data_IF_866557450926
#
_entry.id   IF_866557450926
#
_cell.length_a   1.000
_cell.length_b   1.000
_cell.length_c   1.000
_cell.angle_alpha   90.00
_cell.angle_beta   90.00
_cell.angle_gamma   90.00
#
_symmetry.space_group_name_H-M   'P 1'
#
loop_
_entity.id
_entity.type
_entity.pdbx_description
1 polymer ?
#
# COMPACT_ATOMS: atom_id res chain seq x y z
N UNK A 1 -52.77 5.95 51.83
CA UNK A 1 -51.59 5.81 51.48
C UNK A 1 -51.27 5.84 49.83
N UNK A 2 -51.27 7.34 48.92
CA UNK A 2 -50.99 7.63 47.72
C UNK A 2 -49.62 7.20 47.68
N UNK A 3 -49.46 6.29 46.74
CA UNK A 3 -47.52 6.00 46.32
C UNK A 3 -47.94 6.87 44.85
N UNK A 4 -46.67 7.90 44.90
CA UNK A 4 -46.48 8.94 43.54
C UNK A 4 -45.07 8.19 42.80
N UNK A 5 -44.92 7.46 41.47
CA UNK A 5 -44.75 7.08 40.46
C UNK A 5 -43.75 8.31 40.06
N UNK A 6 -42.75 8.85 40.41
CA UNK A 6 -41.77 9.68 39.49
C UNK A 6 -41.44 9.22 37.94
N UNK A 7 -41.83 9.57 37.11
CA UNK A 7 -41.41 8.89 35.87
C UNK A 7 -40.33 10.24 35.44
N UNK A 8 -38.79 8.77 35.30
CA UNK A 8 -37.97 9.61 35.10
C UNK A 8 -37.60 9.75 33.14
N UNK A 9 -37.96 10.95 32.88
CA UNK A 9 -37.36 10.88 31.24
C UNK A 9 -36.11 10.87 30.94
N UNK A 10 -35.39 10.08 30.63
CA UNK A 10 -34.09 10.11 30.15
C UNK A 10 -34.23 10.67 28.44
N UNK A 11 -33.91 12.21 28.54
CA UNK A 11 -33.75 12.09 26.78
C UNK A 11 -32.40 11.99 26.31
N UNK A 12 -32.52 11.11 25.52
CA UNK A 12 -31.26 10.54 24.46
C UNK A 12 -30.66 11.68 23.56
N UNK A 13 -29.85 12.29 24.07
CA UNK A 13 -29.42 13.26 22.74
C UNK A 13 -28.35 12.42 22.04
N UNK A 14 -29.06 12.43 20.85
CA UNK A 14 -28.49 12.02 19.51
C UNK A 14 -27.61 13.18 19.06
N UNK A 15 -26.36 12.75 19.29
CA UNK A 15 -25.21 13.45 19.16
C UNK A 15 -25.27 13.17 17.53
N UNK A 16 -25.74 13.83 16.07
CA UNK A 16 -25.59 13.57 15.07
C UNK A 16 -24.12 14.17 14.43
N UNK A 17 -23.10 13.10 14.29
CA UNK A 17 -21.90 13.37 13.93
C UNK A 17 -22.18 13.70 12.63
N UNK A 18 -22.23 14.96 12.04
CA UNK A 18 -22.19 15.84 10.72
C UNK A 18 -20.69 14.87 10.26
N UNK A 19 -20.64 14.19 9.64
CA UNK A 19 -19.63 13.80 8.71
C UNK A 19 -19.83 14.93 7.85
N UNK A 20 -19.18 15.94 7.66
CA UNK A 20 -18.69 16.76 6.53
C UNK A 20 -18.57 16.36 5.66
N UNK A 21 -19.22 15.82 4.32
CA UNK A 21 -19.61 15.62 3.01
C UNK A 21 -17.98 16.58 2.47
N UNK A 22 -15.98 16.18 2.30
CA UNK A 22 -15.48 17.09 1.85
C UNK A 22 -16.15 16.89 -0.18
N UNK A 23 -16.61 17.50 -0.35
CA UNK A 23 -16.97 17.79 -1.64
C UNK A 23 -15.78 17.96 -2.58
N UNK A 24 -15.58 16.97 -3.10
CA UNK A 24 -14.36 16.81 -3.87
C UNK A 24 -14.54 17.67 -5.25
N UNK A 25 -13.83 19.23 -5.20
CA UNK A 25 -14.17 19.68 -6.82
C UNK A 25 -14.51 18.76 -7.89
N UNK A 26 -16.18 19.30 -8.60
CA UNK A 26 -16.24 18.36 -9.74
C UNK A 26 -15.41 18.91 -10.59
N UNK A 27 -14.85 18.66 -11.36
CA UNK A 27 -14.10 18.86 -12.29
C UNK A 27 -14.28 20.46 -13.34
N UNK A 28 -13.72 21.21 -13.81
CA UNK A 28 -14.32 22.18 -14.57
C UNK A 28 -15.05 21.79 -15.66
N UNK A 29 -14.10 20.72 -16.00
CA UNK A 29 -14.83 20.03 -17.63
C UNK A 29 -16.00 18.55 -17.70
N UNK A 30 -16.09 18.45 -15.96
CA UNK A 30 -16.69 17.42 -15.59
C UNK A 30 -16.60 16.23 -15.72
N UNK A 31 -15.66 15.58 -15.77
CA UNK A 31 -14.53 14.43 -15.52
C UNK A 31 -13.75 14.34 -15.12
N UNK A 32 -13.54 13.92 -14.39
CA UNK A 32 -12.22 13.77 -13.13
C UNK A 32 -11.38 13.23 -13.63
N UNK A 33 -10.31 13.71 -13.50
CA UNK A 33 -8.66 13.10 -14.55
C UNK A 33 -8.22 12.81 -13.48
N UNK A 34 -7.49 11.55 -13.87
CA UNK A 34 -6.52 10.65 -12.98
C UNK A 34 -5.17 10.75 -13.52
N UNK A 35 -4.18 10.54 -12.30
CA UNK A 35 -2.71 10.23 -13.01
C UNK A 35 -2.33 8.51 -12.75
N UNK A 36 -1.84 8.71 -13.11
CA UNK A 36 -0.72 7.12 -12.81
C UNK A 36 0.55 7.46 -12.21
N UNK A 37 1.47 6.85 -10.72
CA UNK A 37 2.48 7.19 -10.60
C UNK A 37 3.07 5.60 -10.60
N UNK A 38 3.88 5.44 -11.72
CA UNK A 38 4.78 3.82 -11.41
C UNK A 38 4.23 2.83 -12.50
N UNK A 39 4.68 3.39 -13.86
CA UNK A 39 4.01 2.63 -15.01
C UNK A 39 5.49 0.78 -14.84
N UNK A 40 5.05 0.42 -13.64
CA UNK A 40 5.80 -0.97 -13.72
C UNK A 40 5.21 -2.22 -13.32
N UNK A 41 3.49 -2.17 -13.10
CA UNK A 41 2.96 -3.22 -12.83
C UNK A 41 1.78 -3.71 -14.30
N UNK A 42 1.58 -4.62 -14.22
CA UNK A 42 0.54 -5.22 -15.13
C UNK A 42 -1.22 -4.49 -14.58
N UNK A 43 -1.35 -3.76 -13.47
CA UNK A 43 -2.71 -3.36 -13.00
C UNK A 43 -2.50 -1.86 -13.53
N UNK A 44 -1.52 -0.78 -14.41
CA UNK A 44 -1.73 -0.03 -15.51
C UNK A 44 -2.67 0.00 -15.87
N UNK A 45 -2.18 -1.10 -17.32
CA UNK A 45 -3.03 -0.73 -18.20
C UNK A 45 -4.00 -1.69 -18.10
N UNK A 46 -4.42 -2.56 -17.10
CA UNK A 46 -5.67 -3.39 -16.55
C UNK A 46 -6.96 -1.83 -16.28
N UNK A 47 -6.55 -1.38 -15.48
CA UNK A 47 -6.86 -0.04 -14.71
C UNK A 47 -7.23 1.22 -15.65
N UNK A 48 -6.24 1.40 -16.43
CA UNK A 48 -6.84 2.30 -17.72
C UNK A 48 -7.70 1.75 -18.77
N UNK A 49 -7.20 0.42 -19.03
CA UNK A 49 -8.48 -0.48 -19.99
C UNK A 49 -9.67 -0.37 -19.63
N UNK A 50 -9.96 -0.46 -18.06
CA UNK A 50 -11.36 -0.33 -17.40
C UNK A 50 -12.38 1.26 -17.70
N UNK A 51 -11.11 2.09 -17.10
CA UNK A 51 -11.90 3.30 -16.74
C UNK A 51 -12.02 4.29 -18.22
N UNK A 52 -11.26 4.10 -18.78
CA UNK A 52 -11.57 4.78 -19.90
C UNK A 52 -11.54 3.92 -21.14
N UNK A 53 -12.92 3.01 -21.04
CA UNK A 53 -13.83 1.94 -21.80
C UNK A 53 -14.63 2.84 -22.06
N UNK A 54 -14.95 3.38 -23.13
CA UNK A 54 -16.00 4.02 -23.89
C UNK A 54 -17.43 3.86 -23.70
N UNK A 55 -17.79 1.92 -23.94
CA UNK A 55 -18.44 1.21 -23.57
C UNK A 55 -18.64 0.89 -21.87
N UNK A 56 -18.35 1.31 -21.26
CA UNK A 56 -17.68 0.53 -19.63
C UNK A 56 -19.31 1.53 -18.83
N UNK A 57 -19.35 0.88 -17.69
CA UNK A 57 -19.87 1.26 -16.93
C UNK A 57 -20.23 3.03 -17.10
N UNK A 58 -21.52 3.74 -16.36
CA UNK A 58 -22.11 4.83 -16.17
C UNK A 58 -20.79 5.57 -15.07
N UNK A 59 -20.74 4.51 -13.94
CA UNK A 59 -19.56 4.82 -12.76
C UNK A 59 -18.01 5.40 -14.28
N UNK A 60 -17.80 4.79 -14.44
CA UNK A 60 -16.23 4.81 -15.08
C UNK A 60 -16.44 6.03 -16.12
N UNK A 61 -17.45 6.43 -16.66
CA UNK A 61 -17.40 7.74 -18.00
C UNK A 61 -17.53 8.59 -16.77
N UNK A 62 -17.00 8.76 -15.60
CA UNK A 62 -17.43 10.05 -14.64
C UNK A 62 -15.72 10.56 -14.34
N UNK A 63 -14.81 9.53 -14.93
CA UNK A 63 -13.22 9.33 -14.99
C UNK A 63 -12.39 9.34 -15.94
N UNK A 64 -11.27 9.51 -15.91
CA UNK A 64 -10.27 9.80 -17.30
C UNK A 64 -9.08 9.70 -16.90
N UNK A 65 -8.13 8.71 -17.12
CA UNK A 65 -6.81 8.38 -16.85
C UNK A 65 -5.95 9.02 -18.25
N UNK A 66 -5.46 10.26 -17.54
CA UNK A 66 -4.94 10.99 -18.70
C UNK A 66 -3.31 11.08 -18.54
N UNK A 67 -2.73 11.17 -17.45
CA UNK A 67 -1.35 11.29 -17.12
C UNK A 67 -0.49 10.09 -16.51
N UNK A 68 0.84 10.14 -17.00
CA UNK A 68 1.59 8.83 -16.43
C UNK A 68 2.86 9.38 -15.95
N UNK A 69 3.85 9.08 -14.59
CA UNK A 69 5.02 9.12 -14.07
C UNK A 69 5.52 7.70 -14.37
N UNK A 70 6.56 7.41 -14.79
CA UNK A 70 6.63 6.07 -15.41
C UNK A 70 7.40 5.63 -13.81
N UNK A 71 7.90 6.35 -13.51
CA UNK A 71 8.67 5.17 -11.94
C UNK A 71 9.52 4.47 -12.00
N UNK A 72 9.69 3.67 -11.28
CA UNK A 72 10.57 2.48 -11.44
C UNK A 72 11.81 2.24 -10.29
N UNK A 73 12.36 1.18 -9.61
CA UNK A 73 13.24 0.86 -8.92
C UNK A 73 14.65 0.38 -9.40
N UNK A 74 15.68 0.60 -10.35
CA UNK A 74 16.85 0.09 -10.48
C UNK A 74 17.16 -0.70 -9.91
N UNK A 75 17.14 -0.84 -8.84
CA UNK A 75 17.97 -2.20 -7.98
C UNK A 75 16.50 -3.41 -7.57
N UNK A 76 15.57 -3.24 -8.44
CA UNK A 76 14.47 -4.55 -8.37
C UNK A 76 14.30 -4.60 -9.88
N UNK A 77 14.46 -6.05 -10.62
CA UNK A 77 14.80 -6.22 -11.61
C UNK A 77 13.12 -6.12 -12.00
N UNK A 78 11.88 -6.77 -10.93
CA UNK A 78 10.69 -6.77 -10.94
C UNK A 78 9.70 -5.32 -11.57
N UNK A 79 10.31 -4.36 -10.83
CA UNK A 79 10.52 -3.32 -11.13
C UNK A 79 10.69 -2.37 -12.37
N UNK A 80 11.92 -1.70 -12.53
CA UNK A 80 12.52 -1.73 -13.57
C UNK A 80 12.90 -1.85 -14.85
N UNK A 81 12.41 -3.10 -15.17
CA UNK A 81 12.87 -4.22 -16.59
C UNK A 81 11.09 -3.46 -17.34
N UNK A 82 10.39 -3.72 -16.38
CA UNK A 82 8.65 -3.24 -16.99
C UNK A 82 8.49 -1.81 -17.26
N UNK A 83 9.22 -0.51 -16.69
CA UNK A 83 9.17 0.78 -16.88
C UNK A 83 9.15 0.70 -18.61
N UNK A 84 9.94 0.86 -19.00
CA UNK A 84 9.30 0.89 -21.06
C UNK A 84 8.77 0.56 -21.68
N UNK A 85 8.29 -1.14 -21.25
CA UNK A 85 6.74 -1.49 -21.72
C UNK A 85 5.45 -0.78 -20.96
N UNK A 86 5.71 -0.61 -19.93
CA UNK A 86 4.14 0.07 -19.20
C UNK A 86 4.12 1.85 -20.23
N UNK A 87 5.15 2.27 -20.06
CA UNK A 87 5.16 3.64 -20.32
C UNK A 87 4.69 3.67 -21.68
N UNK A 88 5.18 2.75 -22.82
CA UNK A 88 4.59 2.82 -23.86
C UNK A 88 3.15 2.62 -24.08
N UNK A 89 2.99 1.42 -23.41
CA UNK A 89 1.16 1.35 -22.97
C UNK A 89 0.14 2.53 -22.90
N UNK A 90 1.06 2.97 -21.89
CA UNK A 90 0.16 4.39 -21.77
C UNK A 90 0.23 5.46 -22.37
N UNK A 91 1.46 5.31 -23.47
CA UNK A 91 1.35 6.57 -24.18
C UNK A 91 0.23 5.93 -25.43
N UNK A 92 0.10 4.75 -25.89
CA UNK A 92 -0.75 4.03 -27.17
C UNK A 92 -1.83 4.17 -26.50
N UNK A 93 -2.46 4.43 -24.95
CA UNK A 93 -3.62 4.32 -24.63
C UNK A 93 -3.83 5.98 -24.40
N UNK A 94 -2.97 6.91 -25.04
CA UNK A 94 -3.38 8.58 -25.46
C UNK A 94 -2.62 9.12 -24.04
N UNK A 95 -2.19 8.83 -22.92
CA UNK A 95 -1.99 8.93 -21.61
C UNK A 95 -0.59 10.11 -21.65
N UNK A 96 -0.52 11.63 -21.36
CA UNK A 96 0.66 12.36 -20.95
C UNK A 96 1.28 11.76 -19.90
N UNK A 97 3.25 11.89 -20.64
CA UNK A 97 4.20 11.24 -19.59
C UNK A 97 4.49 12.68 -19.22
N UNK A 98 4.52 12.41 -17.72
CA UNK A 98 5.14 13.28 -16.96
C UNK A 98 6.71 13.33 -16.45
N UNK A 99 7.57 13.69 -16.02
CA UNK A 99 9.41 13.82 -15.85
C UNK A 99 8.85 13.79 -14.34
N UNK A 100 8.52 14.36 -13.56
CA UNK A 100 8.46 13.93 -12.17
C UNK A 100 6.82 13.92 -11.86
N UNK A 101 6.66 13.52 -10.23
CA UNK A 101 5.33 13.47 -9.67
C UNK A 101 4.33 14.53 -9.02
N UNK A 102 5.38 15.88 -9.40
CA UNK A 102 4.76 17.01 -8.71
C UNK A 102 4.18 18.15 -10.36
N UNK A 103 5.10 17.78 -11.27
CA UNK A 103 4.04 18.09 -12.66
C UNK A 103 3.07 16.96 -12.81
N UNK A 104 2.64 15.77 -12.95
CA UNK A 104 1.88 14.88 -12.74
C UNK A 104 0.75 15.36 -11.91
N UNK A 105 1.01 15.60 -10.85
CA UNK A 105 -0.04 16.09 -9.46
C UNK A 105 -0.40 17.69 -9.96
N UNK A 106 0.26 18.30 -10.72
CA UNK A 106 -0.38 19.58 -11.17
C UNK A 106 -1.10 19.66 -11.68
N UNK A 107 -1.68 18.60 -12.62
CA UNK A 107 -2.36 18.57 -13.82
C UNK A 107 -3.66 17.49 -14.05
N UNK A 108 -3.99 16.93 -12.41
CA UNK A 108 -4.97 15.67 -12.35
C UNK A 108 -5.87 16.18 -11.26
N UNK A 109 -6.64 15.43 -11.20
CA UNK A 109 -7.60 15.53 -9.57
C UNK A 109 -7.57 14.78 -8.68
N UNK A 110 -7.09 13.25 -8.97
CA UNK A 110 -6.53 12.65 -7.98
C UNK A 110 -5.54 11.17 -8.76
N UNK A 111 -5.09 10.77 -8.06
CA UNK A 111 -3.71 9.75 -8.35
C UNK A 111 -4.51 8.21 -7.83
N UNK A 112 -3.81 7.42 -8.97
CA UNK A 112 -3.25 6.17 -8.92
C UNK A 112 -1.60 5.58 -8.77
N UNK A 113 -1.15 5.24 -7.44
CA UNK A 113 -0.45 5.02 -7.31
C UNK A 113 0.23 3.53 -7.13
N UNK A 114 0.72 3.29 -8.44
CA UNK A 114 0.96 2.22 -8.93
C UNK A 114 2.61 1.40 -9.14
N UNK A 115 3.22 2.08 -8.44
CA UNK A 115 4.79 1.24 -8.44
C UNK A 115 4.84 -0.44 -7.85
N UNK A 116 4.81 -0.98 -8.59
CA UNK A 116 5.26 -2.22 -7.80
C UNK A 116 5.72 -2.74 -6.41
N UNK A 117 6.61 -1.76 -6.64
CA UNK A 117 8.18 -1.67 -5.33
C UNK A 117 7.07 -0.99 -4.02
N UNK A 118 6.53 -1.18 -3.22
CA UNK A 118 6.46 -0.47 -1.70
C UNK A 118 7.47 0.84 -1.76
N UNK A 119 8.85 0.35 -1.52
CA UNK A 119 9.69 1.53 -1.04
C UNK A 119 9.31 2.51 -1.13
N UNK A 120 9.57 3.29 -2.49
CA UNK A 120 9.26 4.71 -2.94
C UNK A 120 7.64 5.20 -2.55
N UNK A 121 6.90 4.22 -2.50
CA UNK A 121 5.42 5.04 -2.34
C UNK A 121 5.46 6.10 -1.08
N UNK A 122 5.88 6.15 -0.18
CA UNK A 122 5.80 7.02 0.82
C UNK A 122 6.23 8.39 0.21
N UNK A 123 7.77 8.48 -0.19
CA UNK A 123 8.22 9.83 -1.26
C UNK A 123 7.39 10.23 -2.12
N UNK A 124 6.62 9.14 -3.10
CA UNK A 124 6.13 9.60 -4.25
C UNK A 124 4.41 9.79 -3.54
N UNK A 125 3.98 10.04 -2.47
CA UNK A 125 2.84 10.19 -2.18
C UNK A 125 3.09 11.53 -1.39
N UNK A 126 3.99 11.73 -0.64
CA UNK A 126 4.00 13.16 -0.21
C UNK A 126 3.52 14.48 -1.03
N UNK A 127 4.28 14.61 -2.26
CA UNK A 127 3.85 15.39 -3.56
C UNK A 127 2.23 15.29 -3.59
N UNK A 128 1.64 14.62 -3.69
CA UNK A 128 0.18 14.33 -4.33
C UNK A 128 -0.56 14.40 -2.29
N UNK A 129 -0.29 13.95 -1.68
CA UNK A 129 -1.09 14.69 -0.08
C UNK A 129 -0.36 16.34 0.22
N UNK A 130 0.42 16.96 -0.24
CA UNK A 130 0.40 17.91 0.12
C UNK A 130 -0.21 18.81 -1.05
N UNK A 131 -0.49 18.20 -2.67
CA UNK A 131 -0.71 18.81 -3.24
C UNK A 131 -3.03 18.63 -2.65
N UNK A 132 -3.34 18.25 -1.98
CA UNK A 132 -4.56 17.79 -1.13
C UNK A 132 -5.34 16.85 -2.40
N UNK A 133 -4.89 15.89 -3.57
CA UNK A 133 -5.20 15.00 -3.89
C UNK A 133 -5.70 13.50 -3.55
N UNK A 134 -6.63 13.35 -3.79
CA UNK A 134 -7.17 11.90 -3.09
C UNK A 134 -6.60 11.20 -3.78
N UNK A 135 -5.91 9.90 -3.21
CA UNK A 135 -4.84 8.64 -3.63
C UNK A 135 -5.37 7.54 -3.43
N UNK A 136 -5.51 6.79 -4.36
CA UNK A 136 -5.10 5.14 -4.44
C UNK A 136 -3.66 4.67 -4.04
N UNK A 137 -3.52 3.90 -3.46
CA UNK A 137 -2.05 3.11 -3.56
C UNK A 137 -2.19 1.50 -3.86
N UNK A 138 -1.53 1.12 -4.62
CA UNK A 138 -1.61 -0.39 -4.82
C UNK A 138 -0.76 -0.86 -3.79
N UNK A 139 -0.64 -2.26 -3.81
CA UNK A 139 -0.48 -3.09 -2.67
C UNK A 139 1.20 -3.34 -3.32
N UNK A 140 1.95 -3.42 -2.41
CA UNK A 140 1.78 -3.08 -0.98
C UNK A 140 1.73 -1.72 -0.59
N UNK A 141 1.08 -0.93 0.32
CA UNK A 141 1.20 0.02 0.33
C UNK A 141 2.26 1.33 1.17
N UNK A 142 2.93 0.13 1.24
CA UNK A 142 4.57 0.67 1.65
C UNK A 142 5.65 -0.48 1.55
N UNK A 143 6.87 -0.03 1.55
CA UNK A 143 8.04 -1.03 2.18
C UNK A 143 8.12 -2.08 3.70
N UNK A 144 7.22 -0.81 4.42
CA UNK A 144 7.13 -0.81 5.79
C UNK A 144 6.43 -0.61 6.39
N UNK A 145 5.86 -1.67 7.97
CA UNK A 145 4.77 -0.73 8.45
C UNK A 145 5.04 0.68 9.06
N UNK A 146 6.00 1.09 9.23
CA UNK A 146 6.20 2.53 9.54
C UNK A 146 5.99 3.40 8.62
N UNK A 147 6.20 3.22 7.29
CA UNK A 147 5.67 4.08 5.91
C UNK A 147 4.33 4.45 6.24
N UNK A 148 3.70 3.00 6.11
CA UNK A 148 2.19 2.89 6.69
C UNK A 148 1.54 3.88 7.13
N UNK A 149 1.93 3.68 8.38
CA UNK A 149 1.58 5.07 9.74
C UNK A 149 2.00 5.97 8.98
N UNK A 150 3.00 6.18 9.03
CA UNK A 150 3.66 7.89 8.57
C UNK A 150 2.73 8.08 7.29
N UNK A 151 2.17 7.54 6.36
CA UNK A 151 1.61 7.62 5.16
C UNK A 151 -0.02 8.45 5.48
N UNK A 152 -0.48 7.32 5.98
CA UNK A 152 -1.99 7.92 6.81
C UNK A 152 -1.74 8.96 7.70
N UNK A 153 -0.50 9.14 8.78
CA UNK A 153 -0.43 10.29 9.49
C UNK A 153 -0.82 11.78 8.90
N UNK A 154 0.39 11.66 7.45
CA UNK A 154 0.44 12.79 6.49
C UNK A 154 -0.71 13.01 5.60
N UNK A 155 -1.43 11.95 5.30
CA UNK A 155 -2.58 12.04 5.04
C UNK A 155 -3.57 12.64 5.95
N UNK A 156 -4.21 12.50 7.12
CA UNK A 156 -4.51 13.12 7.85
C UNK A 156 -4.07 13.99 8.24
N UNK A 157 -3.42 14.54 8.88
CA UNK A 157 -2.78 16.07 8.90
C UNK A 157 -3.32 17.38 7.54
N UNK A 158 -3.72 16.67 6.48
CA UNK A 158 -3.68 17.52 5.21
C UNK A 158 -5.15 16.90 4.73
N UNK A 159 -5.92 16.32 5.21
CA UNK A 159 -7.15 16.23 5.29
C UNK A 159 -7.37 15.61 4.13
N UNK A 160 -6.66 14.48 3.57
CA UNK A 160 -6.06 13.74 2.31
C UNK A 160 -6.97 12.40 2.35
N UNK A 161 -8.18 11.99 1.55
CA UNK A 161 -8.83 10.54 1.36
C UNK A 161 -7.29 9.79 0.85
N UNK A 162 -7.37 8.75 1.78
CA UNK A 162 -6.33 7.54 1.31
C UNK A 162 -6.85 6.20 1.49
N UNK A 163 -6.45 5.33 0.95
CA UNK A 163 -6.47 3.68 0.75
C UNK A 163 -5.71 2.90 0.04
N UNK A 164 -5.62 1.81 0.31
CA UNK A 164 -5.21 0.83 -0.41
C UNK A 164 -6.15 -0.41 -0.21
N UNK A 165 -5.75 -1.38 -1.30
CA UNK A 165 -6.53 -2.74 -1.07
C UNK A 165 -5.85 -3.72 -2.18
N UNK A 166 -5.78 -5.04 -2.02
CA UNK A 166 -5.38 -5.85 -3.04
C UNK A 166 -6.89 -6.25 -3.37
N UNK A 167 -6.49 -6.67 -5.05
CA UNK A 167 -7.93 -7.07 -5.73
C UNK A 167 -9.15 -8.44 -5.39
N UNK A 168 -7.95 -8.83 -4.37
CA UNK A 168 -8.81 -10.23 -4.07
C UNK A 168 -9.60 -9.76 -2.78
N UNK A 169 -9.41 -8.39 -2.03
CA UNK A 169 -10.53 -7.78 -0.90
C UNK A 169 -12.08 -8.01 -1.57
N UNK A 170 -11.99 -7.37 -3.46
CA UNK A 170 -13.47 -7.35 -3.71
C UNK A 170 -14.07 -8.51 -4.12
N UNK A 171 -13.30 -9.58 -4.13
CA UNK A 171 -14.04 -11.03 -4.59
C UNK A 171 -15.74 -11.25 -4.04
N UNK A 172 -16.54 -11.60 -4.88
CA UNK A 172 -17.86 -11.24 -3.97
C UNK A 172 -18.11 -12.08 -3.29
N UNK A 173 -17.73 -13.21 -3.06
CA UNK A 173 -17.83 -14.41 -2.09
C UNK A 173 -17.42 -14.21 -0.71
N UNK A 174 -15.97 -13.12 -0.80
CA UNK A 174 -15.45 -12.13 0.72
C UNK A 174 -16.17 -11.33 1.32
N UNK A 175 -16.58 -10.69 0.04
CA UNK A 175 -18.01 -9.51 0.62
C UNK A 175 -18.74 -10.19 1.11
N UNK A 176 -19.26 -11.43 0.57
CA UNK A 176 -20.53 -11.94 0.96
C UNK A 176 -20.47 -12.29 2.63
N UNK A 177 -19.71 -13.09 2.65
CA UNK A 177 -18.76 -13.65 4.26
C UNK A 177 -18.61 -12.47 5.22
N UNK A 178 -18.53 -11.35 4.84
CA UNK A 178 -17.89 -10.02 5.93
C UNK A 178 -19.39 -9.75 5.74
N UNK A 179 -20.21 -9.18 5.34
CA UNK A 179 -20.80 -8.24 4.96
C UNK A 179 -22.58 -9.14 5.32
N UNK A 180 -22.50 -10.01 5.24
CA UNK A 180 -23.76 -10.68 5.22
C UNK A 180 -24.17 -12.39 6.03
N UNK A 181 -22.97 -12.60 6.21
CA UNK A 181 -23.16 -13.42 7.19
C UNK A 181 -23.98 -14.41 7.14
N UNK A 182 -24.07 -14.88 5.72
CA UNK A 182 -25.23 -15.96 5.84
C UNK A 182 -24.86 -17.40 6.56
N UNK A 183 -23.68 -17.89 6.79
CA UNK A 183 -23.57 -19.06 7.68
C UNK A 183 -23.38 -18.27 9.41
N UNK A 184 -23.82 -17.24 9.72
CA UNK A 184 -24.09 -16.96 10.70
C UNK A 184 -22.72 -16.53 11.60
N UNK A 185 -22.10 -16.73 12.70
CA UNK A 185 -20.83 -16.13 13.55
C UNK A 185 -19.78 -16.69 12.70
N UNK A 186 -18.45 -16.27 12.18
CA UNK A 186 -17.09 -16.74 11.78
C UNK A 186 -16.74 -17.08 12.52
N UNK A 187 -15.82 -17.86 13.32
CA UNK A 187 -14.87 -18.40 14.14
C UNK A 187 -13.58 -18.98 13.43
N UNK A 188 -13.12 -18.94 12.22
CA UNK A 188 -12.22 -18.79 11.70
C UNK A 188 -11.95 -19.12 10.15
N UNK A 189 -11.14 -18.86 9.40
CA UNK A 189 -11.12 -18.58 8.15
C UNK A 189 -9.47 -19.20 7.54
N UNK A 190 -9.25 -19.58 7.06
CA UNK A 190 -8.11 -20.10 6.37
C UNK A 190 -8.34 -19.76 4.63
N UNK A 191 -7.12 -19.07 4.81
CA UNK A 191 -6.98 -18.45 3.11
C UNK A 191 -5.61 -19.20 2.94
N UNK A 192 -5.55 -19.11 1.57
CA UNK A 192 -4.27 -19.34 0.42
C UNK A 192 -3.81 -18.41 -0.76
N UNK A 193 -2.44 -18.16 -0.95
CA UNK A 193 -2.31 -17.92 -1.61
C UNK A 193 -1.13 -18.02 -2.31
N UNK A 194 -0.57 -17.73 -3.76
CA UNK A 194 1.07 -17.86 -4.10
C UNK A 194 1.61 -16.32 -3.12
N UNK A 195 2.64 -16.97 -2.93
CA UNK A 195 3.25 -16.39 -2.18
C UNK A 195 5.39 -15.83 -2.02
N UNK A 196 5.43 -15.65 -3.49
CA UNK A 196 6.50 -15.43 -3.79
C UNK A 196 7.14 -14.42 -2.94
N UNK A 197 8.91 -14.18 -2.83
CA UNK A 197 8.95 -13.19 -2.46
C UNK A 197 10.14 -12.32 -3.05
N UNK A 198 10.63 -11.20 -2.31
CA UNK A 198 11.45 -10.52 -3.19
C UNK A 198 12.83 -9.90 -2.00
N UNK A 199 13.88 -10.09 -2.31
CA UNK A 199 15.00 -9.62 -1.53
C UNK A 199 15.01 -8.02 -0.74
N UNK A 200 14.42 -7.26 -1.10
CA UNK A 200 13.91 -5.99 -0.94
C UNK A 200 13.05 -5.57 -0.33
N UNK A 201 12.17 -6.73 0.36
CA UNK A 201 11.37 -6.57 0.89
C UNK A 201 10.69 -7.73 1.61
N UNK A 202 10.07 -6.96 3.49
CA UNK A 202 9.56 -8.30 3.94
C UNK A 202 8.97 -9.09 3.66
N UNK A 203 9.06 -10.31 4.04
CA UNK A 203 9.17 -11.63 3.08
C UNK A 203 7.48 -11.64 2.45
N UNK A 204 6.38 -11.39 3.11
CA UNK A 204 5.24 -11.38 3.52
C UNK A 204 4.69 -10.20 2.16
N UNK A 205 5.29 -9.13 2.25
CA UNK A 205 4.88 -7.91 1.66
C UNK A 205 4.45 -7.83 0.23
N UNK A 206 5.58 -8.63 -0.43
CA UNK A 206 5.59 -8.72 -2.03
C UNK A 206 4.06 -9.14 -2.71
N UNK A 207 4.22 -10.48 -1.71
CA UNK A 207 3.03 -11.03 -2.91
C UNK A 207 2.57 -11.71 -2.32
N UNK A 208 2.67 -12.45 -0.55
CA UNK A 208 1.96 -13.07 0.67
C UNK A 208 0.60 -12.26 0.91
N UNK A 209 0.60 -10.64 0.86
CA UNK A 209 -0.34 -9.47 1.01
C UNK A 209 -1.90 -10.11 0.36
N UNK A 210 -1.27 -10.46 -0.90
CA UNK A 210 -2.94 -10.99 -1.24
C UNK A 210 -4.21 -11.91 -0.48
N UNK A 211 -3.19 -12.78 -0.08
CA UNK A 211 -3.78 -13.80 0.95
C UNK A 211 -4.37 -13.20 2.54
N UNK A 212 -3.18 -12.37 2.83
CA UNK A 212 -3.24 -11.77 4.06
C UNK A 212 -4.80 -10.83 4.32
N UNK A 213 -4.85 -9.90 3.19
CA UNK A 213 -6.17 -9.26 2.26
C UNK A 213 -7.33 -10.17 2.16
N UNK A 214 -7.46 -11.24 1.58
CA UNK A 214 -8.44 -12.13 1.76
C UNK A 214 -8.58 -12.53 3.03
N UNK A 215 -7.67 -13.14 4.00
CA UNK A 215 -7.62 -13.67 5.17
C UNK A 215 -8.60 -12.11 6.16
N UNK A 216 -8.26 -10.99 6.27
CA UNK A 216 -8.48 -9.92 7.04
C UNK A 216 -10.07 -9.12 6.25
N UNK A 217 -10.32 -9.49 5.07
CA UNK A 217 -11.49 -9.32 4.53
C UNK A 217 -12.87 -10.26 5.31
N UNK A 218 -12.60 -11.43 5.34
CA UNK A 218 -13.19 -12.16 6.09
C UNK A 218 -13.29 -12.09 7.64
N UNK A 219 -12.14 -12.28 8.41
CA UNK A 219 -12.13 -12.49 9.91
C UNK A 219 -12.09 -10.64 10.25
N UNK A 220 -11.58 -9.58 9.34
CA UNK A 220 -12.00 -8.41 10.15
C UNK A 220 -10.67 -8.09 10.89
N UNK A 221 -10.76 -6.49 11.22
CA UNK A 221 -9.21 -6.08 11.53
C UNK A 221 -9.03 -6.35 12.97
N UNK A 222 -9.89 -7.54 13.91
CA UNK A 222 -9.56 -7.21 15.53
C UNK A 222 -8.46 -8.67 15.57
N UNK A 223 -7.47 -8.91 14.48
CA UNK A 223 -6.33 -9.91 15.32
C UNK A 223 -5.31 -9.38 16.41
N UNK A 224 -4.98 -10.24 17.64
CA UNK A 224 -4.03 -9.85 18.43
C UNK A 224 -3.69 -9.98 18.02
N UNK A 225 -2.85 -11.62 18.14
CA UNK A 225 -1.39 -12.37 17.95
C UNK A 225 -1.26 -12.84 16.65
N UNK A 226 -0.17 -13.14 16.16
CA UNK A 226 0.46 -13.94 15.67
C UNK A 226 1.37 -14.74 15.73
N UNK A 227 1.64 -16.29 15.21
CA UNK A 227 2.67 -17.32 15.00
C UNK A 227 3.04 -17.45 13.28
N UNK A 228 4.21 -17.71 12.96
CA UNK A 228 4.63 -17.91 11.42
C UNK A 228 5.89 -19.46 11.92
N UNK A 229 5.53 -20.61 11.16
CA UNK A 229 6.37 -21.54 10.35
C UNK A 229 6.23 -21.33 9.14
N UNK A 230 7.58 -20.97 8.74
CA UNK A 230 7.88 -20.98 7.33
C UNK A 230 9.21 -22.43 6.65
N UNK A 231 8.76 -22.75 5.32
CA UNK A 231 9.84 -23.36 4.64
C UNK A 231 10.70 -22.28 3.69
N UNK A 232 11.36 -23.78 2.42
CA UNK A 232 11.63 -22.82 1.38
C UNK A 232 10.66 -23.24 0.08
N UNK A 233 9.19 -23.80 0.80
CA UNK A 233 7.89 -24.25 -0.27
C UNK A 233 7.14 -23.57 0.50
N UNK A 234 6.76 -22.86 1.53
CA UNK A 234 5.47 -22.28 2.24
C UNK A 234 5.81 -21.57 3.45
N UNK A 235 4.99 -20.52 3.72
CA UNK A 235 4.85 -20.21 5.16
C UNK A 235 3.07 -20.66 5.57
N UNK A 236 3.10 -20.81 6.74
CA UNK A 236 1.67 -20.97 7.14
C UNK A 236 1.82 -19.46 8.21
N UNK A 237 0.52 -18.89 8.81
CA UNK A 237 0.73 -17.85 9.68
C UNK A 237 -0.49 -18.34 10.41
N UNK A 238 -0.74 -18.26 11.80
CA UNK A 238 -1.85 -18.11 12.41
C UNK A 238 -2.24 -17.17 13.16
N UNK A 239 -2.90 -16.64 12.92
CA UNK A 239 -3.40 -15.35 13.51
C UNK A 239 -4.62 -16.38 14.94
N UNK A 240 -3.94 -14.86 15.77
CA UNK A 240 -5.72 -15.29 17.01
C UNK A 240 -6.05 -13.84 16.79
N UNK A 241 -7.86 -13.62 16.64
CA UNK A 241 -8.56 -12.60 16.64
C UNK A 241 -9.22 -12.47 17.73
N UNK A 242 -9.87 -11.58 18.57
CA UNK A 242 -10.37 -11.01 19.24
C UNK A 242 -11.72 -12.34 19.76
N UNK A 243 -12.37 -12.41 20.43
CA UNK A 243 -12.88 -13.74 20.90
C UNK A 243 -12.42 -15.25 20.82
N UNK A 244 -11.16 -15.47 20.57
CA UNK A 244 -10.10 -16.73 20.63
C UNK A 244 -10.28 -17.53 19.07
N UNK A 245 -11.06 -16.77 18.07
CA UNK A 245 -10.73 -16.94 16.86
C UNK A 245 -10.32 -17.21 16.05
N UNK A 246 -9.63 -17.91 15.09
CA UNK A 246 -8.11 -18.28 14.63
C UNK A 246 -8.23 -18.19 13.38
N UNK A 247 -7.69 -17.62 12.34
CA UNK A 247 -7.31 -17.36 10.95
C UNK A 247 -5.95 -18.06 10.76
N UNK A 248 -5.92 -18.72 9.61
CA UNK A 248 -4.97 -19.04 8.89
C UNK A 248 -4.67 -18.44 7.44
N UNK A 249 -3.43 -18.17 7.58
CA UNK A 249 -2.80 -17.97 5.75
C UNK A 249 -1.73 -19.19 5.45
N UNK A 250 -2.13 -19.73 4.64
CA UNK A 250 -0.82 -20.14 3.54
C UNK A 250 -0.09 -19.16 2.40
N UNK A 251 0.57 -19.23 2.68
CA UNK A 251 1.50 -18.70 1.28
C UNK A 251 2.50 -20.09 0.24
N UNK A 252 2.30 -20.38 -0.89
CA UNK A 252 2.78 -21.02 -1.60
C UNK A 252 3.67 -20.81 -2.06
N UNK A 253 4.75 -21.30 -2.54
CA UNK A 253 6.20 -20.93 -3.44
C UNK A 253 6.51 -21.96 -3.70
N UNK A 254 6.12 -23.38 -3.81
CA UNK A 254 6.72 -23.96 -4.32
C UNK A 254 5.43 -24.92 -4.88
N UNK A 255 4.97 -25.48 -5.98
CA UNK A 255 4.09 -26.39 -6.45
C UNK A 255 2.86 -25.59 -7.16
N UNK A 256 1.95 -26.09 -7.20
CA UNK A 256 0.51 -25.51 -7.69
C UNK A 256 0.01 -24.62 -6.63
N UNK A 257 0.01 -23.39 -6.92
CA UNK A 257 -0.67 -22.30 -6.06
C UNK A 257 -2.12 -21.85 -6.22
N UNK A 258 -3.09 -21.33 -5.60
CA UNK A 258 -4.50 -20.86 -6.08
C UNK A 258 -4.55 -19.80 -4.85
N UNK A 259 -5.27 -18.80 -5.38
CA UNK A 259 -6.39 -17.84 -3.77
C UNK A 259 -7.25 -18.42 -3.74
N UNK A 260 -7.82 -18.78 -2.58
CA UNK A 260 -8.87 -18.73 -1.87
C UNK A 260 -9.07 -18.72 -0.66
N UNK A 261 -10.07 -19.46 0.40
CA UNK A 261 -10.67 -18.85 1.99
C UNK A 261 -11.22 -19.56 1.68
N UNK A 262 -11.66 -20.54 2.57
CA UNK A 262 -12.49 -21.52 3.57
C UNK A 262 -12.46 -20.73 5.18
N UNK A 263 -14.12 -20.49 4.69
CA UNK A 263 -14.87 -20.42 6.16
C UNK A 263 -15.22 -21.21 7.25
N UNK A 264 -15.37 -21.32 8.71
CA UNK A 264 -15.73 -22.13 9.43
C UNK A 264 -16.73 -21.30 10.21
N UNK A 265 -17.69 -21.40 10.10
CA UNK A 265 -18.79 -20.62 10.96
C UNK A 265 -19.49 -21.31 11.70
N UNK A 266 -20.79 -20.59 12.32
CA UNK A 266 -21.95 -22.03 13.36
C UNK A 266 -22.89 -22.50 12.19
N UNK A 267 -23.30 -22.30 10.97
CA UNK A 267 -23.50 -23.19 10.24
C UNK A 267 -23.58 -23.60 9.58
N UNK A 268 -22.29 -23.90 9.44
CA UNK A 268 -21.43 -24.53 8.19
C UNK A 268 -20.00 -24.29 7.87
N UNK A 269 -19.00 -24.50 7.17
CA UNK A 269 -18.17 -24.60 6.17
C UNK A 269 -18.60 -24.22 4.71
N UNK A 270 -17.83 -23.31 4.44
CA UNK A 270 -17.81 -22.62 2.68
C UNK A 270 -16.52 -23.03 2.49
N UNK A 271 -15.87 -22.84 1.20
CA UNK A 271 -15.27 -22.08 0.23
C UNK A 271 -15.65 -20.88 -0.25
N UNK A 272 -15.22 -19.41 -0.17
CA UNK A 272 -15.84 -18.32 -0.16
C UNK A 272 -15.44 -17.62 -1.38
N UNK A 273 -14.63 -18.43 -2.42
CA UNK A 273 -14.32 -17.92 -3.71
C UNK A 273 -12.94 -17.69 -3.98
N UNK A 274 -12.59 -17.17 -5.18
CA UNK A 274 -11.38 -17.24 -5.94
C UNK A 274 -11.87 -15.92 -6.50
N UNK A 275 -10.13 -15.36 -7.23
CA UNK A 275 -9.71 -14.05 -7.92
C UNK A 275 -10.68 -13.78 -9.02
N UNK A 276 -11.70 -12.57 -9.46
CA UNK A 276 -12.43 -12.61 -9.59
C UNK A 276 -12.29 -11.37 -10.85
N UNK A 277 -10.23 -10.95 -11.36
CA UNK A 277 -10.22 -10.28 -11.78
C UNK A 277 -10.26 -8.51 -11.06
N UNK A 278 -9.92 -7.28 -11.82
CA UNK A 278 -9.40 -6.33 -11.16
C UNK A 278 -10.65 -5.12 -11.29
N UNK A 279 -11.68 -5.22 -12.31
CA UNK A 279 -12.59 -4.82 -12.25
C UNK A 279 -13.76 -4.71 -11.09
N UNK A 280 -13.71 -5.64 -10.16
CA UNK A 280 -14.39 -5.05 -8.61
C UNK A 280 -13.68 -3.67 -7.86
N UNK A 281 -12.29 -4.21 -8.07
CA UNK A 281 -10.96 -3.18 -7.08
C UNK A 281 -11.32 -1.47 -7.71
N UNK A 282 -11.31 -1.75 -9.22
CA UNK A 282 -11.22 -0.47 -10.08
C UNK A 282 -12.73 0.27 -9.63
N UNK A 283 -13.92 -0.59 -9.70
CA UNK A 283 -14.81 0.34 -9.33
C UNK A 283 -15.00 0.48 -7.75
N UNK A 284 -14.41 0.07 -7.16
CA UNK A 284 -14.10 0.57 -5.48
C UNK A 284 -13.55 1.96 -5.66
N UNK A 285 -12.17 2.00 -6.22
CA UNK A 285 -11.64 2.90 -6.56
C UNK A 285 -12.52 4.26 -7.29
N UNK A 286 -12.91 3.74 -8.56
CA UNK A 286 -14.02 5.06 -8.76
C UNK A 286 -14.62 5.46 -7.71
N UNK A 287 -15.30 4.83 -7.12
CA UNK A 287 -16.37 5.20 -5.79
C UNK A 287 -15.58 5.66 -4.91
N UNK A 288 -14.60 5.42 -4.37
CA UNK A 288 -13.50 6.64 -3.51
C UNK A 288 -13.21 7.92 -4.39
N UNK A 289 -12.97 7.56 -5.20
CA UNK A 289 -12.83 9.12 -6.17
C UNK A 289 -14.21 9.61 -5.93
N UNK A 290 -15.43 9.37 -6.45
CA UNK A 290 -16.32 9.78 -6.41
C UNK A 290 -16.87 10.46 -4.88
N UNK A 291 -16.73 9.53 -4.08
CA UNK A 291 -17.45 10.19 -2.49
C UNK A 291 -16.34 10.81 -1.69
N UNK A 292 -14.90 10.29 -1.89
CA UNK A 292 -13.90 10.80 -1.11
C UNK A 292 -13.84 9.73 0.10
N UNK A 293 -14.99 8.40 0.28
CA UNK A 293 -14.59 7.62 0.96
C UNK A 293 -14.44 6.41 1.12
N UNK A 294 -13.08 6.29 1.63
CA UNK A 294 -12.26 4.74 1.88
C UNK A 294 -12.99 3.38 1.89
N UNK A 295 -13.35 2.92 1.03
CA UNK A 295 -13.46 1.30 1.30
C UNK A 295 -12.98 0.22 2.16
N UNK A 296 -11.91 0.48 2.58
CA UNK A 296 -10.39 0.07 3.75
C UNK A 296 -10.62 1.15 4.62
N UNK A 297 -10.27 1.23 6.16
CA UNK A 297 -10.34 1.61 6.50
C UNK A 297 -8.96 1.62 6.82
N UNK A 298 -8.09 2.92 7.56
CA UNK A 298 -6.86 3.16 8.05
C UNK A 298 -6.77 2.04 9.46
N UNK A 299 -7.51 1.53 10.31
CA UNK A 299 -7.19 0.35 11.37
C UNK A 299 -7.20 -0.69 10.65
N UNK A 300 -8.41 -0.77 9.41
CA UNK A 300 -7.65 -2.73 8.62
C UNK A 300 -6.58 -2.75 8.06
N UNK A 301 -5.89 -1.47 7.29
CA UNK A 301 -4.80 -1.46 6.49
C UNK A 301 -3.56 -1.73 7.58
N UNK A 302 -3.51 -0.65 8.67
CA UNK A 302 -2.58 -0.95 9.56
C UNK A 302 -2.61 -2.46 10.58
N UNK A 303 -3.46 -3.06 10.43
CA UNK A 303 -3.73 -4.36 11.08
C UNK A 303 -3.54 -5.56 10.35
N UNK A 304 -3.65 -5.40 8.96
CA UNK A 304 -2.74 -5.73 7.78
C UNK A 304 -1.55 -5.71 8.17
N UNK A 305 -0.73 -4.75 7.94
CA UNK A 305 0.47 -4.58 7.57
C UNK A 305 0.88 -4.86 8.91
N UNK A 306 0.62 -4.41 9.96
CA UNK A 306 1.13 -4.78 11.68
C UNK A 306 1.42 -6.87 11.93
N UNK A 307 0.55 -7.37 11.08
CA UNK A 307 0.03 -9.00 10.94
C UNK A 307 0.97 -9.49 10.15
N UNK A 308 1.73 -8.71 9.05
CA UNK A 308 2.65 -9.41 8.39
C UNK A 308 4.07 -9.23 8.77
N UNK A 309 4.17 -7.64 9.62
CA UNK A 309 5.31 -7.47 10.61
C UNK A 309 5.46 -8.10 11.40
N UNK A 310 4.44 -8.53 12.52
CA UNK A 310 4.34 -9.48 13.15
C UNK A 310 4.46 -10.92 13.25
N UNK A 311 4.01 -11.18 11.55
CA UNK A 311 4.59 -12.24 11.22
C UNK A 311 6.14 -12.70 11.23
N UNK A 312 7.17 -11.71 10.51
CA UNK A 312 7.94 -11.75 10.16
C UNK A 312 9.00 -11.93 11.90
N UNK A 313 8.36 -10.93 12.64
CA UNK A 313 9.10 -10.98 13.95
C UNK A 313 8.56 -12.45 14.53
N UNK A 314 8.07 -13.05 14.21
CA UNK A 314 7.34 -14.48 14.97
C UNK A 314 8.43 -15.44 14.21
N UNK A 315 8.71 -15.42 13.05
CA UNK A 315 10.30 -15.86 12.31
C UNK A 315 11.32 -15.92 12.64
N UNK A 316 11.75 -14.50 13.17
CA UNK A 316 12.78 -14.77 13.86
C UNK A 316 13.04 -15.11 15.19
N UNK A 317 11.98 -14.59 15.99
CA UNK A 317 11.92 -15.73 16.81
C UNK A 317 11.43 -17.22 16.96
N UNK A 318 11.60 -17.60 15.91
CA UNK A 318 11.32 -19.61 15.63
C UNK A 318 9.84 -19.65 15.83
N UNK A 319 9.42 -18.93 15.55
CA UNK A 319 8.08 -19.62 15.75
C UNK A 319 7.20 -18.76 16.93
N UNK A 320 8.10 -18.40 17.59
CA UNK A 320 7.08 -17.69 19.17
C UNK A 320 6.21 -17.11 18.61
N UNK A 321 4.67 -16.62 19.47
CA UNK A 321 3.60 -15.43 19.28
C UNK A 321 3.54 -14.31 19.20
N UNK A 322 3.78 -13.41 18.74
CA UNK A 322 4.17 -11.90 18.72
C UNK A 322 2.28 -11.45 18.69
N UNK A 323 2.28 -10.10 19.27
CA UNK A 323 1.26 -9.37 19.54
C UNK A 323 1.32 -8.39 18.62
N UNK A 324 0.15 -8.00 17.80
CA UNK A 324 0.11 -7.04 16.69
C UNK A 324 0.63 -5.63 17.38
N UNK A 325 -0.01 -5.45 18.51
CA UNK A 325 0.54 -3.89 19.25
C UNK A 325 2.00 -3.69 19.19
N UNK A 326 2.19 -5.14 19.17
CA UNK A 326 4.05 -4.97 19.72
C UNK A 326 4.86 -4.68 18.28
N UNK A 327 4.49 -5.01 17.72
CA UNK A 327 4.72 -4.82 16.06
C UNK A 327 4.63 -3.07 15.57
N UNK A 328 2.94 -2.83 15.86
CA UNK A 328 3.11 -1.19 15.84
C UNK A 328 3.74 0.02 16.65
N UNK A 329 4.09 -0.95 17.61
CA UNK A 329 5.30 -0.23 18.94
C UNK A 329 6.49 -0.28 18.33
N UNK A 330 7.05 -0.99 17.73
CA UNK A 330 8.47 -1.02 17.24
C UNK A 330 7.91 0.25 15.94
N UNK A 331 7.61 -0.50 15.12
CA UNK A 331 7.39 0.56 13.83
C UNK A 331 7.74 2.86 13.94
N UNK A 332 6.25 2.45 15.04
CA UNK A 332 6.27 3.73 15.64
C UNK A 332 7.53 4.29 16.28
N UNK A 333 8.56 3.33 16.99
CA UNK A 333 9.92 3.43 17.75
C UNK A 333 10.95 3.75 16.70
N UNK A 334 10.81 2.96 15.49
CA UNK A 334 12.10 3.12 14.50
C UNK A 334 12.68 4.59 14.29
N UNK A 335 13.99 4.44 14.70
CA UNK A 335 14.61 5.64 14.04
C UNK A 335 14.78 5.66 12.50
N UNK A 336 14.61 6.16 11.88
CA UNK A 336 15.30 6.96 10.91
C UNK A 336 15.50 8.23 10.33
N UNK A 337 16.70 7.97 9.67
CA UNK A 337 17.18 9.23 8.85
C UNK A 337 17.01 8.80 7.05
N UNK A 338 16.94 10.67 6.53
CA UNK A 338 16.72 10.56 5.46
C UNK A 338 17.44 11.30 4.69
N UNK A 339 18.33 10.43 3.99
CA UNK A 339 19.86 10.96 2.85
C UNK A 339 19.17 11.67 1.70
N UNK A 340 19.45 12.62 1.12
CA UNK A 340 19.05 13.17 -0.15
C UNK A 340 20.38 13.05 -1.02
N UNK A 341 20.45 12.45 -2.33
CA UNK A 341 21.62 12.04 -3.28
C UNK A 341 20.88 12.61 -4.49
N UNK A 342 21.55 13.82 -5.10
CA UNK A 342 21.24 13.99 -6.49
C UNK A 342 22.22 14.22 -7.20
N UNK A 343 21.99 14.68 -8.55
CA UNK A 343 22.92 14.60 -9.72
C UNK A 343 23.02 16.17 -10.20
N UNK A 344 24.32 16.41 -10.18
CA UNK A 344 24.21 17.79 -11.20
C UNK A 344 24.19 17.65 -12.54
N UNK A 345 24.09 18.61 -13.27
CA UNK A 345 24.48 18.72 -14.88
C UNK A 345 25.98 18.21 -15.60
N UNK A 346 26.85 17.86 -14.33
CA UNK A 346 28.23 17.76 -14.39
C UNK A 346 28.54 16.49 -14.02
N UNK A 347 27.62 15.67 -13.51
CA UNK A 347 27.41 14.21 -13.09
C UNK A 347 28.29 14.13 -11.69
N UNK A 348 28.07 15.49 -10.93
CA UNK A 348 28.54 15.59 -9.45
C UNK A 348 27.68 15.15 -8.96
N UNK A 349 27.96 13.98 -7.55
CA UNK A 349 27.07 13.55 -6.80
C UNK A 349 26.88 14.69 -5.63
N UNK A 350 25.75 15.09 -4.97
CA UNK A 350 25.37 16.16 -4.35
C UNK A 350 24.50 15.37 -3.43
N UNK A 351 25.92 15.15 -1.76
CA UNK A 351 24.68 14.35 -1.05
C UNK A 351 24.28 15.73 0.04
N UNK A 352 23.19 15.41 0.84
CA UNK A 352 22.37 16.46 1.89
C UNK A 352 21.96 15.10 2.59
N UNK A 353 22.45 14.93 4.02
CA UNK A 353 21.94 14.53 5.13
C UNK A 353 21.21 14.70 5.83
N UNK A 354 20.62 14.21 6.60
CA UNK A 354 19.20 14.42 7.64
C UNK A 354 19.59 15.89 8.47
N UNK A 355 20.92 16.30 9.06
CA UNK A 355 21.31 18.09 8.98
C UNK A 355 20.97 19.11 8.23
N UNK A 356 20.49 18.43 6.56
CA UNK A 356 19.90 19.05 5.96
C UNK A 356 21.31 20.27 4.97
N UNK A 357 22.94 19.72 5.54
CA UNK A 357 23.66 20.36 4.66
C UNK A 357 24.09 19.40 3.50
N UNK A 358 24.36 20.38 2.65
CA UNK A 358 24.62 19.95 1.01
C UNK A 358 26.40 19.80 0.95
N UNK A 359 27.01 18.59 0.60
CA UNK A 359 28.17 18.42 0.26
C UNK A 359 28.16 17.62 -1.11
N UNK A 360 29.49 18.09 -2.00
CA UNK A 360 29.77 17.39 -3.01
C UNK A 360 30.77 16.18 -2.44
N UNK A 361 30.11 14.90 -2.90
CA UNK A 361 31.01 13.67 -3.15
C UNK A 361 31.98 12.81 -3.68
N UNK A 362 32.42 11.98 -3.28
CA UNK A 362 33.12 11.07 -4.24
C UNK A 362 32.15 10.13 -4.49
N UNK A 363 31.68 9.07 -5.24
CA UNK A 363 31.75 7.57 -5.23
C UNK A 363 32.06 7.15 -4.54
N UNK A 364 32.94 6.57 -3.72
CA UNK A 364 33.72 5.78 -3.43
C UNK A 364 33.28 5.72 -1.61
N UNK A 365 32.96 7.14 -1.42
CA UNK A 365 32.49 8.02 0.13
C UNK A 365 31.27 7.27 0.57
N UNK A 366 30.29 7.42 -0.56
CA UNK A 366 29.12 7.16 -0.22
C UNK A 366 28.82 6.07 0.50
N UNK A 367 29.57 4.94 0.75
CA UNK A 367 29.03 4.30 1.88
C UNK A 367 29.68 4.23 2.84
N UNK A 368 30.25 4.97 2.96
CA UNK A 368 30.75 5.11 4.46
C UNK A 368 30.39 6.57 5.21
N UNK A 369 29.67 7.39 4.08
CA UNK A 369 27.79 8.18 4.65
C UNK A 369 27.05 7.41 5.03
N UNK A 370 26.96 6.76 4.62
CA UNK A 370 25.54 5.67 4.50
C UNK A 370 25.68 5.35 5.84
N UNK A 371 26.91 4.33 6.02
CA UNK A 371 27.27 3.66 7.66
C UNK A 371 27.49 5.04 8.82
N UNK A 372 27.12 5.64 8.04
CA UNK A 372 27.68 6.88 9.56
C UNK A 372 26.58 7.55 9.95
N UNK A 373 25.58 7.75 9.17
CA UNK A 373 24.10 7.68 9.27
C UNK A 373 23.32 6.97 9.66
N UNK A 374 23.50 5.30 9.78
CA UNK A 374 23.17 4.34 9.92
C UNK A 374 23.70 4.20 11.82
N UNK A 375 24.85 4.73 12.21
CA UNK A 375 24.94 4.46 13.54
C UNK A 375 23.83 5.53 14.87
N UNK A 376 23.04 5.84 14.35
CA UNK A 376 22.66 6.55 15.08
C UNK A 376 20.75 6.39 14.72
N UNK A 377 20.78 5.72 13.64
CA UNK A 377 19.31 5.18 13.58
C UNK A 377 18.83 3.72 13.03
N UNK A 378 17.14 3.04 12.96
CA UNK A 378 17.41 1.66 12.76
C UNK A 378 17.48 1.82 11.22
N UNK A 379 17.02 2.87 10.40
CA UNK A 379 16.51 2.81 8.76
C UNK A 379 17.36 4.34 8.36
N UNK A 380 18.42 3.89 7.37
CA UNK A 380 19.07 5.06 6.09
C UNK A 380 17.76 5.07 5.14
N UNK A 381 17.10 6.32 4.48
CA UNK A 381 16.49 5.81 3.43
C UNK A 381 17.22 7.26 3.23
N UNK A 382 17.49 6.28 1.07
CA UNK A 382 18.35 6.82 0.41
C UNK A 382 17.46 7.53 -0.58
N UNK A 383 17.28 8.68 -1.23
CA UNK A 383 16.44 9.45 -1.62
C UNK A 383 17.32 9.55 -3.25
N UNK A 384 17.42 8.97 -4.49
CA UNK A 384 17.78 9.62 -5.63
C UNK A 384 16.98 10.75 -6.21
N UNK A 385 17.63 11.51 -6.27
CA UNK A 385 17.11 12.60 -7.55
C UNK A 385 17.85 12.56 -9.24
N UNK A 386 17.61 12.18 -10.11
CA UNK A 386 18.77 12.33 -11.37
C UNK A 386 18.12 13.08 -12.72
N UNK A 387 17.18 14.05 -11.96
CA UNK A 387 16.38 14.82 -12.67
C UNK A 387 17.18 15.52 -13.99
N UNK A 388 18.49 15.62 -13.63
CA UNK A 388 19.06 16.17 -14.95
C UNK A 388 19.65 14.57 -15.80
N UNK A 389 19.02 13.47 -15.68
CA UNK A 389 18.91 12.48 -16.77
C UNK A 389 21.00 11.90 -16.64
N UNK A 390 21.84 11.82 -15.05
CA UNK A 390 22.95 10.84 -15.68
C UNK A 390 22.86 9.38 -15.96
N UNK A 391 23.91 8.83 -16.91
CA UNK A 391 24.22 7.62 -17.40
C UNK A 391 23.28 6.30 -16.27
N UNK A 392 22.16 5.78 -16.29
CA UNK A 392 21.86 4.86 -15.54
C UNK A 392 23.21 3.53 -14.85
N UNK A 393 24.01 3.43 -15.64
CA UNK A 393 25.26 3.10 -14.99
C UNK A 393 25.51 3.63 -14.19
N UNK A 394 26.14 5.16 -14.24
CA UNK A 394 26.47 5.71 -12.64
C UNK A 394 25.33 5.47 -11.87
N UNK A 395 24.03 5.74 -11.99
CA UNK A 395 22.95 5.22 -10.78
C UNK A 395 23.31 4.37 -10.32
N UNK A 396 23.51 2.58 -10.95
CA UNK A 396 23.65 1.29 -10.43
C UNK A 396 24.76 1.77 -9.35
N UNK A 397 25.72 2.32 -10.15
CA UNK A 397 26.77 2.60 -8.97
C UNK A 397 26.93 2.87 -7.66
N UNK A 398 26.15 3.85 -7.82
CA UNK A 398 25.55 4.71 -6.36
C UNK A 398 24.84 4.02 -5.53
N UNK A 399 23.71 2.93 -6.78
CA UNK A 399 23.20 1.80 -5.61
C UNK A 399 23.78 0.99 -4.81
N UNK A 400 24.77 0.16 -5.72
CA UNK A 400 25.70 -0.60 -5.24
C UNK A 400 26.46 0.02 -4.00
N UNK A 401 27.13 1.09 -3.57
CA UNK A 401 28.00 1.69 -3.10
C UNK A 401 26.37 1.91 -1.97
N UNK A 402 24.99 2.20 -2.15
CA UNK A 402 23.98 1.89 -0.50
C UNK A 402 23.16 1.23 -0.57
N UNK A 403 24.05 -0.51 -0.86
CA UNK A 403 23.29 -1.26 -1.14
C UNK A 403 22.49 -1.64 0.36
N UNK A 404 23.07 -1.41 1.38
CA UNK A 404 22.42 -2.00 2.81
C UNK A 404 21.20 -0.95 2.92
N UNK A 405 21.20 0.33 2.52
CA UNK A 405 20.31 1.43 2.41
C UNK A 405 18.80 1.19 2.00
N UNK A 406 17.85 1.81 2.90
CA UNK A 406 16.63 2.05 2.01
C UNK A 406 16.31 3.03 1.19
N UNK A 407 16.15 2.44 0.14
CA UNK A 407 15.61 3.41 -1.30
C UNK A 407 14.65 3.30 -1.39
N UNK A 408 14.01 5.06 -0.90
CA UNK A 408 12.63 5.14 -0.76
C UNK A 408 11.97 5.48 -2.42
N UNK A 409 12.85 6.44 -3.15
CA UNK A 409 12.52 7.06 -4.34
C UNK A 409 13.90 7.24 -5.38
N UNK A 410 13.25 6.92 -6.42
CA UNK A 410 14.25 7.46 -7.41
C UNK A 410 13.17 7.85 -8.95
N UNK A 411 14.30 9.42 -8.49
CA UNK A 411 13.24 10.61 -9.61
C UNK A 411 14.54 10.47 -10.96
N UNK A 412 13.93 10.54 -12.25
CA UNK A 412 14.23 10.81 -13.46
C UNK A 412 14.87 12.36 -13.82
#
# INVERSE_FOLDING_TARGET
>A
MKRFFKAVCVALASAAVCVGSVAFAQAADGVFKLGVIGATTSHVPAFVSVINNPDGEELYQKFEVVAVYPGGMPDNPDSWDRVEKYTSDCVAAGLTVYPTVEELVANVDGVLLESVDGRPHLEQAKPVIAAKKPLYVDKPMAGSLADVLEMFRLAKENDVPIFTASSLRFVAGYQKMRNEQPLGEIFGCDATSPCSTNPKHPSLYWYGIHGVESLFTIMGPDCVSVSRTNTTSADVVVGVWKGRKIGTFRGVRKGAATYGAKVFAEKGVEEAGTYEGYEPLVREICKFFETGVAPVSEEETTAIFAFMTAADMSRRAKGASVDLKDAIKAAKAEKRSTVNIRFTAKSEIIWKGEDGAEKTVEMGDLRGLVEAEAENCDVVRVILDNRVGVPIDTVHKVLTEVEDAYLANYLY
#
